data_IF_925609063908
#
_entry.id   IF_925609063908
#
_cell.length_a   1.000
_cell.length_b   1.000
_cell.length_c   1.000
_cell.angle_alpha   90.00
_cell.angle_beta   90.00
_cell.angle_gamma   90.00
#
_symmetry.space_group_name_H-M   'P 1'
#
loop_
_entity.id
_entity.type
_entity.pdbx_description
1 polymer ?
#
# COMPACT_ATOMS: atom_id res chain seq x y z
N UNK A 1 -6.67 29.92 -2.65
CA UNK A 1 -6.47 29.04 -1.85
C UNK A 1 -6.84 29.04 -0.74
N UNK A 2 -8.04 28.24 -0.10
CA UNK A 2 -8.65 27.85 1.06
C UNK A 2 -8.44 28.16 1.83
N UNK A 3 -8.03 28.95 2.96
CA UNK A 3 -8.00 29.55 4.08
C UNK A 3 -7.40 28.85 5.14
N UNK A 4 -8.06 27.66 5.82
CA UNK A 4 -7.59 26.37 6.01
C UNK A 4 -5.76 25.51 5.69
N UNK A 5 -5.65 25.49 4.51
CA UNK A 5 -4.51 25.54 3.82
C UNK A 5 -3.29 26.08 4.16
N UNK A 6 -3.78 27.15 4.86
CA UNK A 6 -2.61 28.34 5.32
C UNK A 6 -2.29 28.09 6.95
N UNK A 7 -3.44 27.07 7.65
CA UNK A 7 -3.21 26.82 9.22
C UNK A 7 -2.66 25.45 9.20
N UNK A 8 -2.17 24.05 8.38
CA UNK A 8 -1.95 23.15 8.59
C UNK A 8 -0.71 23.08 7.88
N UNK A 9 0.39 22.64 8.99
CA UNK A 9 1.69 22.40 8.90
C UNK A 9 1.65 21.40 7.70
N UNK A 10 2.85 21.41 7.24
CA UNK A 10 3.09 20.06 5.93
C UNK A 10 3.16 18.79 7.07
N UNK A 11 3.27 17.73 6.64
CA UNK A 11 3.66 16.36 6.58
C UNK A 11 5.08 16.27 6.65
N UNK A 12 6.09 16.04 7.76
CA UNK A 12 7.24 16.03 8.22
C UNK A 12 7.89 14.27 8.06
N UNK A 13 8.20 14.00 6.94
CA UNK A 13 8.60 12.47 7.13
C UNK A 13 9.91 12.45 7.29
N UNK A 14 10.48 13.13 7.84
CA UNK A 14 11.81 12.56 8.46
C UNK A 14 13.00 12.71 7.20
N UNK A 15 14.04 12.24 8.06
CA UNK A 15 15.30 11.86 7.48
C UNK A 15 15.11 10.66 6.71
N UNK A 16 15.08 10.92 4.86
CA UNK A 16 15.28 9.57 4.32
C UNK A 16 17.07 9.26 4.55
N UNK A 17 17.17 7.70 4.86
CA UNK A 17 18.96 7.51 4.95
C UNK A 17 19.05 6.83 3.43
N UNK A 18 20.42 7.63 3.07
CA UNK A 18 21.37 7.62 1.36
C UNK A 18 22.28 6.34 1.97
N UNK A 19 22.83 5.55 0.85
CA UNK A 19 23.89 4.36 0.82
C UNK A 19 23.37 3.43 1.80
N UNK A 20 24.56 2.87 2.37
CA UNK A 20 24.79 0.85 3.11
C UNK A 20 24.19 1.74 4.36
N UNK A 21 22.97 1.23 4.86
CA UNK A 21 22.34 2.07 6.50
C UNK A 21 21.27 1.16 6.83
N UNK A 22 21.68 0.91 7.94
CA UNK A 22 20.49 0.16 8.86
C UNK A 22 19.50 1.12 9.24
N UNK A 23 18.23 0.97 8.12
CA UNK A 23 17.63 1.71 8.54
C UNK A 23 16.34 0.91 9.80
N UNK A 24 16.02 1.80 10.61
CA UNK A 24 15.25 1.20 11.25
C UNK A 24 13.77 2.45 11.46
N UNK A 25 14.00 3.63 10.95
CA UNK A 25 12.98 4.98 11.07
C UNK A 25 11.22 4.76 10.68
N UNK A 26 11.20 3.67 9.67
CA UNK A 26 9.54 3.67 9.15
C UNK A 26 8.58 2.64 9.39
N UNK A 27 9.43 1.45 10.03
CA UNK A 27 8.65 0.57 10.84
C UNK A 27 8.54 -0.50 9.76
N UNK A 28 9.31 -0.50 9.13
CA UNK A 28 9.40 -1.62 7.35
C UNK A 28 9.51 -2.92 7.66
N UNK A 29 9.08 -4.13 7.22
CA UNK A 29 9.26 -5.23 7.93
C UNK A 29 10.43 -5.30 7.22
N UNK A 30 11.98 -5.92 7.67
CA UNK A 30 13.28 -6.29 7.37
C UNK A 30 13.06 -7.29 6.31
N UNK A 31 12.19 -8.22 6.11
CA UNK A 31 11.80 -9.06 5.62
C UNK A 31 11.79 -8.78 4.22
N UNK A 32 12.14 -9.99 2.86
CA UNK A 32 11.31 -9.84 1.36
C UNK A 32 9.94 -10.13 1.59
N UNK A 33 9.41 -9.54 0.56
CA UNK A 33 7.81 -9.99 0.10
C UNK A 33 7.69 -11.93 0.15
N UNK A 34 6.62 -12.62 0.44
CA UNK A 34 6.50 -13.56 -0.22
C UNK A 34 6.55 -13.92 -1.67
N UNK A 35 6.91 -15.19 -2.21
CA UNK A 35 7.57 -15.78 -3.46
C UNK A 35 6.48 -15.54 -4.37
N UNK A 36 5.11 -15.69 -3.75
CA UNK A 36 3.52 -15.97 -4.00
C UNK A 36 3.67 -14.42 -4.37
N UNK A 37 3.74 -13.03 -3.47
CA UNK A 37 4.07 -12.26 -4.12
C UNK A 37 4.33 -11.21 -5.25
N UNK A 38 5.67 -11.45 -5.35
CA UNK A 38 7.01 -11.86 -6.17
C UNK A 38 6.46 -11.98 -7.44
N UNK A 39 5.64 -13.07 -7.78
CA UNK A 39 5.26 -14.35 -9.15
C UNK A 39 4.02 -13.12 -9.19
N UNK A 40 3.20 -12.89 -8.36
CA UNK A 40 2.34 -11.95 -9.02
C UNK A 40 2.58 -10.58 -9.13
N UNK A 41 3.34 -9.73 -8.52
CA UNK A 41 3.73 -8.46 -9.25
C UNK A 41 4.07 -8.63 -10.27
N UNK A 42 5.66 -9.77 -10.61
CA UNK A 42 5.93 -9.99 -11.87
C UNK A 42 4.98 -10.11 -13.03
N UNK A 43 3.92 -11.06 -12.83
CA UNK A 43 2.39 -10.99 -13.85
C UNK A 43 1.69 -9.71 -14.33
N UNK A 44 1.83 -9.50 -12.92
CA UNK A 44 0.38 -8.27 -12.83
C UNK A 44 1.34 -6.98 -14.16
N UNK A 45 2.76 -7.24 -14.54
CA UNK A 45 3.61 -6.24 -15.68
C UNK A 45 2.93 -5.70 -17.05
N UNK A 46 2.62 -7.43 -16.95
CA UNK A 46 1.65 -7.65 -18.59
C UNK A 46 0.55 -6.53 -19.00
N UNK A 47 0.34 -6.39 -17.62
CA UNK A 47 -1.48 -5.24 -17.95
C UNK A 47 -1.06 -4.05 -17.35
N UNK A 48 0.36 -3.63 -16.85
CA UNK A 48 0.30 -2.52 -16.52
C UNK A 48 -0.29 -0.68 -17.29
N UNK A 49 -0.20 -0.94 -18.45
CA UNK A 49 -0.74 -0.20 -19.19
C UNK A 49 -2.61 0.11 -18.92
N UNK A 50 -2.91 -0.61 -18.18
CA UNK A 50 -4.64 -0.77 -18.41
C UNK A 50 -5.12 -0.32 -17.30
N UNK A 51 -6.12 0.13 -16.71
CA UNK A 51 -6.61 0.38 -15.17
C UNK A 51 -7.87 -0.64 -14.48
N UNK A 52 -6.55 -0.63 -13.37
CA UNK A 52 -6.87 -1.69 -12.22
C UNK A 52 -8.73 -2.07 -12.24
N UNK A 53 -8.80 -3.01 -11.59
CA UNK A 53 -10.36 -3.11 -11.16
C UNK A 53 -10.55 -1.96 -9.86
N UNK A 54 -11.55 -0.78 -10.51
CA UNK A 54 -12.13 0.03 -9.57
C UNK A 54 -12.58 -0.69 -8.28
N UNK A 55 -13.21 -1.67 -8.19
CA UNK A 55 -14.05 -1.89 -7.40
C UNK A 55 -13.38 -3.05 -6.29
N UNK A 56 -11.89 -3.34 -6.60
CA UNK A 56 -10.89 -4.39 -6.18
C UNK A 56 -11.82 -5.50 -5.21
N UNK A 57 -12.70 -6.25 -5.93
CA UNK A 57 -13.79 -6.84 -5.90
C UNK A 57 -12.49 -8.22 -5.37
N UNK A 58 -11.77 -8.52 -5.55
CA UNK A 58 -11.09 -9.74 -5.17
C UNK A 58 -10.63 -9.94 -4.15
N UNK A 59 -9.35 -8.38 -3.67
CA UNK A 59 -8.89 -8.24 -2.59
C UNK A 59 -10.32 -7.75 -1.44
N UNK A 60 -10.94 -7.48 -1.66
CA UNK A 60 -11.96 -7.22 -0.54
C UNK A 60 -12.41 -8.58 0.03
N UNK A 61 -12.69 -9.67 -1.10
CA UNK A 61 -13.21 -10.95 -0.40
C UNK A 61 -12.08 -11.99 0.38
N UNK A 62 -10.70 -11.56 0.08
CA UNK A 62 -9.42 -12.70 0.34
C UNK A 62 -9.17 -11.85 1.48
N UNK A 63 -9.08 -10.33 1.81
CA UNK A 63 -9.68 -9.65 3.41
C UNK A 63 -10.78 -10.05 4.28
N UNK A 64 -12.04 -10.49 3.60
CA UNK A 64 -13.14 -10.53 4.28
C UNK A 64 -12.85 -11.93 4.84
N UNK A 65 -12.45 -13.10 3.69
CA UNK A 65 -12.18 -14.32 4.33
C UNK A 65 -10.78 -14.70 5.34
N UNK A 66 -9.69 -13.96 5.26
CA UNK A 66 -8.86 -14.02 6.40
C UNK A 66 -9.32 -13.29 7.33
N UNK A 67 -10.23 -12.31 7.61
CA UNK A 67 -10.60 -11.54 8.91
C UNK A 67 -11.86 -12.04 9.59
N UNK A 68 -12.47 -13.26 8.63
CA UNK A 68 -14.17 -13.51 9.66
C UNK A 68 -15.04 -12.23 9.00
N UNK A 69 -15.36 -11.05 8.09
CA UNK A 69 -16.04 -10.35 8.38
C UNK A 69 -16.95 -9.88 6.89
N UNK A 70 -17.75 -9.76 6.81
CA UNK A 70 -18.42 -9.50 5.42
C UNK A 70 -17.45 -8.65 4.76
N UNK A 71 -18.06 -8.92 3.45
CA UNK A 71 -17.08 -8.02 2.22
C UNK A 71 -17.50 -6.21 2.12
N UNK A 72 -18.84 -5.94 2.73
CA UNK A 72 -19.02 -4.58 2.51
C UNK A 72 -18.57 -3.97 4.12
N UNK A 73 -18.12 -4.52 4.95
CA UNK A 73 -17.34 -4.06 5.83
C UNK A 73 -15.92 -3.53 5.46
N UNK A 74 -15.42 -3.49 4.31
CA UNK A 74 -14.31 -3.56 4.14
C UNK A 74 -14.21 -2.33 2.90
N UNK A 75 -13.50 -1.23 3.24
CA UNK A 75 -12.97 -0.63 2.13
C UNK A 75 -11.44 -0.48 1.63
N UNK A 76 -10.76 -0.29 0.88
CA UNK A 76 -9.06 -0.35 0.01
C UNK A 76 -9.15 1.53 -0.32
N UNK A 77 -7.81 1.57 -0.02
CA UNK A 77 -7.88 3.25 -0.09
C UNK A 77 -6.78 4.01 0.37
#
# INVERSE_FOLDING_TARGET
MRGILKIIEPYDAGIFPEGEVINLSSNENPYEPSEEVKKAYINALTKIGRYPDASYSKLKKAISEYLGVEKERISVG
#
